data_IF_680028449605
#
_entry.id   IF_680028449605
#
_cell.length_a   1.000
_cell.length_b   1.000
_cell.length_c   1.000
_cell.angle_alpha   90.00
_cell.angle_beta   90.00
_cell.angle_gamma   90.00
#
_symmetry.space_group_name_H-M   'P 1'
#
loop_
_entity.id
_entity.type
_entity.pdbx_description
1 polymer ?
#
# COMPACT_ATOMS: atom_id res chain seq x y z
N UNK A 1 -29.49 -0.01 13.76
CA UNK A 1 -28.20 -0.32 15.01
C UNK A 1 -26.69 -1.01 14.48
N UNK A 2 -26.55 -1.96 13.38
CA UNK A 2 -25.84 -2.27 12.90
C UNK A 2 -25.04 -1.12 12.09
N UNK A 3 -26.10 -0.90 10.70
CA UNK A 3 -25.54 0.04 9.77
C UNK A 3 -24.75 1.56 10.33
N UNK A 4 -25.14 1.90 11.52
CA UNK A 4 -24.46 2.89 12.37
C UNK A 4 -23.24 2.53 12.56
N UNK A 5 -23.10 1.44 13.46
CA UNK A 5 -21.75 0.87 13.63
C UNK A 5 -21.02 0.23 12.28
N UNK A 6 -20.84 0.16 11.31
CA UNK A 6 -20.91 -0.06 9.52
C UNK A 6 -20.00 1.19 9.89
N UNK A 7 -20.78 2.27 9.24
CA UNK A 7 -20.21 3.46 9.50
C UNK A 7 -19.36 4.05 10.44
N UNK A 8 -19.60 3.89 11.43
CA UNK A 8 -18.20 4.60 12.53
C UNK A 8 -17.15 3.57 12.59
N UNK A 9 -17.33 2.22 12.25
CA UNK A 9 -15.82 1.55 11.82
C UNK A 9 -15.39 2.48 10.17
N UNK A 10 -15.90 2.09 9.52
CA UNK A 10 -15.30 2.73 8.15
C UNK A 10 -14.90 3.78 8.41
N UNK A 11 -15.66 5.00 9.34
CA UNK A 11 -15.31 6.44 9.78
C UNK A 11 -13.33 6.28 10.01
N UNK A 12 -13.72 5.74 11.25
CA UNK A 12 -12.67 5.24 12.39
C UNK A 12 -11.37 4.51 11.35
N UNK A 13 -11.75 4.52 9.90
CA UNK A 13 -10.89 3.39 9.27
C UNK A 13 -10.05 4.71 8.38
N UNK A 14 -10.89 4.81 7.76
CA UNK A 14 -10.76 5.96 7.04
C UNK A 14 -10.13 7.81 7.52
N UNK A 15 -10.28 7.69 9.02
CA UNK A 15 -9.79 9.10 10.22
C UNK A 15 -8.08 8.47 9.89
N UNK A 16 -8.42 7.23 10.88
CA UNK A 16 -6.90 6.78 10.37
C UNK A 16 -5.60 7.26 9.68
N UNK A 17 -6.47 6.44 8.68
CA UNK A 17 -5.75 6.34 7.02
C UNK A 17 -5.60 7.77 6.80
N UNK A 18 -6.26 9.11 7.30
CA UNK A 18 -5.56 10.21 6.86
C UNK A 18 -4.75 10.89 7.70
N UNK A 19 -4.77 10.69 8.48
CA UNK A 19 -3.98 11.43 9.84
C UNK A 19 -2.32 10.41 9.53
N UNK A 20 -2.17 9.28 8.72
CA UNK A 20 -1.25 7.92 8.95
C UNK A 20 -0.27 8.53 8.82
N UNK A 21 0.25 9.80 8.19
CA UNK A 21 1.46 10.25 8.04
C UNK A 21 1.98 10.92 8.98
N UNK A 22 1.22 11.81 9.80
CA UNK A 22 1.27 12.58 11.28
C UNK A 22 1.56 11.33 12.30
N UNK A 23 0.34 10.53 11.89
CA UNK A 23 0.67 9.31 13.23
C UNK A 23 1.96 8.76 13.69
N UNK A 24 2.43 8.65 12.04
CA UNK A 24 3.46 8.03 12.01
C UNK A 24 4.66 8.52 12.67
N UNK A 25 4.35 9.48 12.93
CA UNK A 25 5.68 9.95 13.99
C UNK A 25 5.72 10.35 14.92
N UNK A 26 4.66 9.82 15.09
CA UNK A 26 4.44 9.95 17.21
C UNK A 26 4.19 8.37 18.08
N UNK A 27 4.94 8.91 18.80
CA UNK A 27 5.57 7.43 19.46
C UNK A 27 4.46 6.09 19.49
N UNK A 28 3.09 7.28 19.91
CA UNK A 28 2.01 6.17 20.20
C UNK A 28 1.15 5.62 19.13
N UNK A 29 1.40 5.56 18.27
CA UNK A 29 1.03 5.04 16.62
C UNK A 29 0.71 3.80 16.47
N UNK A 30 1.78 2.88 17.51
CA UNK A 30 1.38 1.14 17.40
C UNK A 30 0.40 0.86 18.46
N UNK A 31 0.27 1.56 19.76
CA UNK A 31 -0.78 1.62 20.82
C UNK A 31 -2.04 1.97 20.03
N UNK A 32 -2.28 3.16 19.56
CA UNK A 32 -3.52 3.36 18.72
C UNK A 32 -3.88 2.41 17.60
N UNK A 33 -3.05 2.35 16.75
CA UNK A 33 -3.55 0.98 15.14
C UNK A 33 -3.86 -0.62 16.38
N UNK A 34 -3.14 -0.65 17.27
CA UNK A 34 -3.43 -1.90 18.35
C UNK A 34 -4.91 -2.12 18.53
N UNK A 35 -4.88 -0.80 19.60
CA UNK A 35 -6.38 0.06 19.93
C UNK A 35 -7.44 -0.29 18.65
N UNK A 36 -6.91 0.09 17.32
CA UNK A 36 -8.14 -0.11 16.27
C UNK A 36 -8.33 -1.52 15.78
N UNK A 37 -7.39 -2.34 16.00
CA UNK A 37 -7.31 -3.66 15.37
C UNK A 37 -8.98 -4.54 16.74
N UNK A 38 -8.20 -4.16 18.10
CA UNK A 38 -9.26 -4.84 18.73
C UNK A 38 -10.41 -4.25 18.87
N UNK A 39 -11.19 -3.33 18.26
CA UNK A 39 -12.16 -2.91 18.21
C UNK A 39 -12.86 -3.04 17.26
N UNK A 40 -12.14 -3.60 15.80
CA UNK A 40 -12.97 -4.13 15.11
C UNK A 40 -13.17 -5.68 14.87
N UNK A 41 -11.73 -6.23 15.88
CA UNK A 41 -12.18 -7.56 16.73
C UNK A 41 -13.76 -7.33 17.17
N UNK A 42 -14.07 -6.66 18.35
CA UNK A 42 -14.99 -6.54 19.06
C UNK A 42 -16.41 -6.42 18.25
N UNK A 43 -15.80 -5.50 16.94
CA UNK A 43 -17.22 -5.16 16.26
C UNK A 43 -17.67 -6.70 15.38
N UNK A 44 -16.85 -7.42 14.94
CA UNK A 44 -17.05 -8.88 14.18
C UNK A 44 -17.28 -9.55 15.37
N UNK A 45 -16.97 -9.81 16.35
CA UNK A 45 -17.25 -10.55 17.29
C UNK A 45 -19.06 -10.19 18.40
N UNK A 46 -19.54 -9.06 18.01
CA UNK A 46 -20.47 -8.68 18.59
C UNK A 46 -21.86 -9.64 18.31
N UNK A 47 -22.12 -10.24 16.77
CA UNK A 47 -22.88 -11.06 16.89
C UNK A 47 -24.33 -10.22 16.12
N UNK A 48 -23.69 -9.06 15.38
CA UNK A 48 -24.88 -7.70 15.04
C UNK A 48 -24.65 -8.09 13.75
N UNK A 49 -25.01 -8.94 12.99
CA UNK A 49 -25.20 -9.54 11.70
C UNK A 49 -24.07 -9.60 10.53
N UNK A 50 -24.28 -10.15 9.72
CA UNK A 50 -23.99 -10.33 8.23
C UNK A 50 -22.89 -9.01 7.81
N UNK A 51 -23.80 -7.77 8.21
CA UNK A 51 -22.55 -6.79 7.42
C UNK A 51 -21.86 -6.15 8.02
N UNK A 52 -21.36 -6.90 9.22
CA UNK A 52 -19.98 -6.27 10.07
C UNK A 52 -19.06 -7.68 9.31
N UNK A 53 -19.62 -8.86 9.59
CA UNK A 53 -18.59 -9.57 9.18
C UNK A 53 -17.69 -9.23 7.93
N UNK A 54 -18.92 -8.72 6.57
CA UNK A 54 -18.10 -8.16 5.53
C UNK A 54 -17.36 -7.25 5.87
N UNK A 55 -17.89 -5.94 6.29
CA UNK A 55 -17.26 -4.84 6.14
C UNK A 55 -16.14 -4.53 7.28
N UNK A 56 -15.91 -5.06 7.90
CA UNK A 56 -14.67 -5.44 9.00
C UNK A 56 -13.53 -5.68 8.23
N UNK A 57 -13.42 -7.16 7.74
CA UNK A 57 -12.41 -7.83 7.05
C UNK A 57 -12.09 -6.60 5.53
N UNK A 58 -12.76 -6.07 5.14
CA UNK A 58 -12.99 -5.08 3.83
C UNK A 58 -12.14 -3.82 4.07
N UNK A 59 -12.57 -3.32 5.53
CA UNK A 59 -12.25 -2.19 6.01
C UNK A 59 -10.43 -2.01 6.41
N UNK A 60 -10.11 -3.64 6.95
CA UNK A 60 -8.90 -4.03 7.54
C UNK A 60 -8.29 -4.26 5.93
N UNK A 61 -8.40 -5.35 5.16
CA UNK A 61 -7.58 -5.36 4.14
C UNK A 61 -7.16 -4.19 3.35
N UNK A 62 -8.06 -3.13 3.19
CA UNK A 62 -7.59 -1.59 2.56
C UNK A 62 -6.58 -1.05 3.46
N UNK A 63 -6.43 -0.93 4.74
CA UNK A 63 -5.89 -0.35 5.99
C UNK A 63 -4.51 -1.14 4.93
N UNK A 64 -4.08 -2.32 5.80
CA UNK A 64 -2.98 -3.21 5.80
C UNK A 64 -2.41 -2.97 4.20
N UNK A 65 -3.32 -2.96 3.13
CA UNK A 65 -2.68 -2.80 2.07
C UNK A 65 -2.39 -1.53 1.71
N UNK A 66 -3.12 -0.46 2.05
CA UNK A 66 -2.41 0.77 2.14
C UNK A 66 -1.29 1.25 3.02
N UNK A 67 -0.99 0.73 4.08
CA UNK A 67 0.32 0.81 4.98
C UNK A 67 1.15 0.23 4.66
N UNK A 68 0.85 -0.93 3.99
CA UNK A 68 2.31 -2.27 3.23
C UNK A 68 2.90 -1.02 1.62
N UNK A 69 1.83 -0.69 0.60
CA UNK A 69 2.18 -0.03 0.16
C UNK A 69 3.17 1.20 0.43
N UNK A 70 2.84 1.67 1.50
CA UNK A 70 3.15 3.15 1.72
C UNK A 70 4.74 2.93 2.79
N UNK A 71 4.91 2.41 2.69
CA UNK A 71 6.05 1.25 4.04
C UNK A 71 5.68 1.59 5.22
N UNK A 72 4.67 1.59 5.46
CA UNK A 72 4.61 1.77 7.19
C UNK A 72 4.03 0.36 8.09
N UNK A 73 3.92 -0.69 6.78
CA UNK A 73 4.04 -2.50 7.25
C UNK A 73 5.11 -3.09 6.90
N UNK A 74 5.76 -2.89 6.84
CA UNK A 74 7.06 -4.24 6.22
C UNK A 74 7.16 -4.87 7.15
N UNK A 75 7.61 -6.09 6.00
CA UNK A 75 8.09 -7.64 6.76
C UNK A 75 9.11 -7.29 7.44
N UNK A 76 9.27 -7.91 8.49
CA UNK A 76 10.77 -8.27 9.34
C UNK A 76 11.90 -8.60 8.23
N UNK A 77 11.87 -8.47 7.54
CA UNK A 77 13.04 -9.48 6.39
C UNK A 77 13.19 -8.64 5.49
N UNK A 78 12.75 -7.42 5.34
CA UNK A 78 13.23 -5.92 4.28
C UNK A 78 13.47 -4.75 5.70
N UNK A 79 12.80 -4.82 6.60
CA UNK A 79 12.93 -4.18 7.35
C UNK A 79 12.49 -4.15 8.90
N UNK A 80 13.96 -5.05 9.88
CA UNK A 80 14.03 -5.33 11.24
C UNK A 80 13.34 -4.14 12.19
N UNK A 81 13.79 -2.88 11.81
CA UNK A 81 12.66 -2.10 12.69
C UNK A 81 11.25 -1.76 12.80
N UNK A 82 10.83 -2.74 11.95
CA UNK A 82 8.95 -2.51 11.64
C UNK A 82 8.60 -3.77 12.14
N UNK A 83 9.56 -4.70 13.12
CA UNK A 83 9.45 -6.41 13.35
C UNK A 83 8.46 -6.57 14.12
N UNK A 84 8.35 -5.83 15.39
CA UNK A 84 7.17 -4.96 16.67
C UNK A 84 6.14 -4.75 15.56
N UNK A 85 6.06 -3.66 15.05
CA UNK A 85 4.87 -3.44 14.65
C UNK A 85 3.92 -4.57 13.64
N UNK A 86 4.78 -5.16 13.16
CA UNK A 86 4.24 -6.28 11.81
C UNK A 86 4.05 -7.61 12.77
N UNK A 87 4.61 -7.88 13.70
CA UNK A 87 4.26 -9.26 14.76
C UNK A 87 3.08 -9.21 15.73
N UNK A 88 2.91 -7.79 15.79
CA UNK A 88 1.73 -7.43 17.08
C UNK A 88 0.41 -7.01 16.35
N UNK A 89 0.49 -6.76 14.80
CA UNK A 89 -0.60 -6.27 14.16
C UNK A 89 -0.85 -8.12 13.31
N UNK A 90 -0.14 -9.17 12.91
CA UNK A 90 -0.52 -10.30 12.75
C UNK A 90 -0.99 -10.95 13.38
N UNK A 91 -0.48 -10.87 15.00
CA UNK A 91 -0.96 -11.60 16.27
C UNK A 91 -2.19 -11.28 16.53
N UNK A 92 -3.12 -9.76 16.42
CA UNK A 92 -4.13 -9.78 16.82
C UNK A 92 -5.18 -10.25 15.40
N UNK A 93 -4.90 -9.93 13.93
CA UNK A 93 -5.36 -10.43 13.02
C UNK A 93 -5.64 -11.71 12.96
N UNK A 94 -4.88 -12.53 13.31
CA UNK A 94 -5.03 -14.42 12.96
C UNK A 94 -6.22 -15.03 14.24
N UNK A 95 -6.18 -14.30 15.01
CA UNK A 95 -7.19 -14.08 16.39
C UNK A 95 -8.73 -14.33 16.11
N UNK A 96 -9.27 -13.74 14.72
CA UNK A 96 -10.65 -13.48 14.56
C UNK A 96 -10.74 -13.23 12.67
N UNK A 97 -9.18 -12.94 12.45
CA UNK A 97 -9.15 -13.24 10.28
C UNK A 97 -8.18 -13.87 10.11
N UNK A 98 -8.04 -15.36 10.70
CA UNK A 98 -6.62 -16.32 10.01
C UNK A 98 -6.57 -16.29 8.45
N UNK A 99 -7.10 -16.25 8.12
CA UNK A 99 -7.26 -16.00 6.34
C UNK A 99 -6.56 -14.92 5.36
N UNK A 100 -6.58 -13.55 6.10
CA UNK A 100 -6.78 -12.31 5.90
C UNK A 100 -4.99 -12.22 5.42
N UNK A 101 -4.35 -12.50 6.13
CA UNK A 101 -2.80 -12.60 5.73
C UNK A 101 -2.63 -13.46 4.03
N UNK A 102 -3.00 -14.71 3.99
CA UNK A 102 -3.50 -15.38 3.01
C UNK A 102 -3.63 -14.39 1.38
N UNK A 103 -4.54 -13.65 1.92
CA UNK A 103 -5.34 -12.65 0.97
C UNK A 103 -5.02 -12.38 0.58
N UNK A 104 -3.89 -11.14 1.12
CA UNK A 104 -3.14 -9.63 0.64
C UNK A 104 -1.81 -9.87 0.47
N UNK A 105 -1.27 -11.26 0.43
CA UNK A 105 -0.17 -11.76 -0.73
C UNK A 105 1.21 -10.32 -0.02
N UNK A 106 1.35 -9.89 1.26
CA UNK A 106 2.01 -9.03 1.61
C UNK A 106 3.28 -9.68 1.90
N UNK A 107 3.65 -11.01 1.58
CA UNK A 107 5.19 -11.50 1.47
C UNK A 107 6.03 -11.82 0.17
N UNK A 108 4.98 -11.56 -0.69
CA UNK A 108 5.75 -11.90 -2.08
C UNK A 108 6.88 -10.71 -2.37
N UNK A 109 8.12 -10.61 -2.17
CA UNK A 109 8.78 -9.77 -2.99
C UNK A 109 8.62 -9.75 -3.96
N UNK A 110 7.86 -8.80 -4.74
CA UNK A 110 8.06 -7.67 -5.56
C UNK A 110 9.35 -7.48 -6.11
N UNK A 111 9.65 -8.12 -7.65
CA UNK A 111 11.00 -7.66 -8.20
C UNK A 111 10.79 -6.09 -7.82
N UNK A 112 12.52 -5.13 -7.86
CA UNK A 112 12.34 -4.03 -8.05
C UNK A 112 11.53 -3.54 -9.07
N UNK A 113 10.08 -2.57 -9.19
CA UNK A 113 9.92 -1.87 -10.39
C UNK A 113 10.99 -1.57 -11.44
N UNK A 114 11.10 -2.43 -12.07
CA UNK A 114 11.84 -2.68 -13.51
C UNK A 114 11.48 -1.00 -13.69
N UNK A 115 12.74 0.17 -13.44
CA UNK A 115 12.22 1.64 -14.31
C UNK A 115 12.07 1.48 -15.22
N UNK A 116 10.48 2.48 -15.27
CA UNK A 116 10.38 2.91 -16.60
C UNK A 116 11.68 3.33 -17.26
N UNK A 117 12.52 3.07 -17.75
CA UNK A 117 13.32 3.60 -18.70
C UNK A 117 12.94 3.76 -20.13
N UNK A 118 11.32 4.12 -19.64
CA UNK A 118 10.69 3.83 -21.45
C UNK A 118 10.70 5.65 -21.64
N UNK A 119 10.83 6.43 -20.81
CA UNK A 119 10.90 8.15 -21.07
C UNK A 119 11.85 8.82 -21.22
N UNK A 120 12.71 8.83 -21.20
CA UNK A 120 13.86 9.69 -21.76
C UNK A 120 14.88 8.95 -22.72
N UNK A 121 14.81 8.32 -23.89
CA UNK A 121 14.79 8.02 -24.93
C UNK A 121 14.51 8.38 -26.80
N UNK A 122 13.77 8.72 -26.51
CA UNK A 122 12.76 9.72 -27.66
C UNK A 122 13.25 11.01 -27.70
N UNK A 123 13.68 11.81 -27.07
CA UNK A 123 14.14 12.90 -27.37
C UNK A 123 15.57 13.59 -27.97
N UNK A 124 16.90 12.44 -27.73
CA UNK A 124 17.70 12.95 -28.51
C UNK A 124 18.12 12.19 -30.07
N UNK A 125 16.76 11.32 -30.33
CA UNK A 125 16.86 10.33 -31.97
C UNK A 125 16.50 11.38 -32.93
N UNK A 126 15.96 12.51 -32.54
CA UNK A 126 15.23 13.59 -33.53
C UNK A 126 16.18 15.32 -33.74
N UNK A 127 17.21 15.05 -33.40
CA UNK A 127 18.65 16.17 -33.88
C UNK A 127 19.08 15.75 -34.83
N UNK A 128 19.67 14.08 -34.56
CA UNK A 128 20.75 13.95 -35.49
C UNK A 128 20.40 13.76 -37.38
N UNK A 129 18.99 13.39 -37.66
CA UNK A 129 18.43 12.98 -38.84
C UNK A 129 18.38 14.27 -39.87
N UNK A 130 17.98 15.76 -39.22
CA UNK A 130 18.12 16.65 -40.00
C UNK A 130 19.62 17.53 -40.56
N UNK A 131 20.47 16.56 -39.78
CA UNK A 131 21.62 17.42 -40.31
C UNK A 131 22.64 16.54 -41.46
N UNK A 132 21.90 14.95 -42.57
CA UNK A 132 22.28 14.60 -43.11
C UNK A 132 21.86 14.62 -44.43
N UNK A 133 20.45 15.77 -44.90
CA UNK A 133 20.78 16.00 -45.88
C UNK A 133 20.52 17.30 -46.44
N UNK A 134 22.02 17.66 -46.88
CA UNK A 134 22.81 18.96 -47.42
C UNK A 134 23.17 17.81 -48.88
N UNK A 135 22.64 18.17 -49.90
CA UNK A 135 23.29 17.53 -51.12
C UNK A 135 24.59 18.56 -51.52
N UNK A 136 25.11 17.88 -51.49
CA UNK A 136 26.34 18.79 -52.46
C UNK A 136 26.67 18.17 -53.64
N UNK A 137 26.50 19.06 -54.39
CA UNK A 137 26.27 18.84 -56.02
C UNK A 137 27.54 18.59 -56.49
N UNK A 138 28.05 17.58 -57.48
CA UNK A 138 29.41 17.46 -57.89
C UNK A 138 29.71 18.39 -59.04
N UNK A 139 31.03 19.04 -58.84
CA UNK A 139 30.90 19.58 -60.34
C UNK A 139 32.86 19.30 -60.10
N UNK A 140 33.18 18.38 -61.18
CA UNK A 140 34.90 18.18 -61.66
C UNK A 140 34.44 17.05 -62.85
N UNK A 141 34.17 17.30 -64.22
CA UNK A 141 35.33 17.84 -65.15
C UNK A 141 36.26 16.57 -64.88
N UNK A 142 36.38 15.19 -65.61
CA UNK A 142 37.23 15.40 -66.90
C UNK A 142 36.99 14.19 -67.57
#
# INVERSE_FOLDING_TARGET
MSETRVQAASLLCKVFLQYLVLLSKWDGMLDLWLKIIDIMDRLMNSGQGDSLEEAVPENLKNILLFMSSSGYLVPPSKDPSQEKLWIETWKRIDRFLPDLRNDLQLEEPSPPPEADAGAEAEADAAMNDAQRAAPEESDEKE
#
